data_IF_042201728399
#
_entry.id   IF_042201728399
#
_cell.length_a   1.000
_cell.length_b   1.000
_cell.length_c   1.000
_cell.angle_alpha   90.00
_cell.angle_beta   90.00
_cell.angle_gamma   90.00
#
_symmetry.space_group_name_H-M   'P 1'
#
loop_
_entity.id
_entity.type
_entity.pdbx_description
1 polymer ?
#
# COMPACT_ATOMS: atom_id res chain seq x y z
N UNK A 1 53.86 38.74 15.64
CA UNK A 1 54.59 38.34 14.38
C UNK A 1 53.60 37.23 13.72
N UNK A 2 52.84 37.98 13.20
CA UNK A 2 52.58 37.46 11.36
C UNK A 2 52.86 36.22 11.29
N UNK A 3 51.89 35.54 10.83
CA UNK A 3 51.68 35.74 9.01
C UNK A 3 50.32 35.09 9.23
N UNK A 4 49.32 35.53 8.62
CA UNK A 4 47.89 34.97 7.89
C UNK A 4 48.59 34.72 6.24
N UNK A 5 48.04 33.69 5.56
CA UNK A 5 47.82 34.02 3.75
C UNK A 5 46.77 33.14 3.74
N UNK A 6 45.74 34.61 3.65
CA UNK A 6 45.09 34.28 2.26
C UNK A 6 45.02 33.59 0.92
N UNK A 7 44.18 32.78 0.57
CA UNK A 7 43.98 32.50 -1.25
C UNK A 7 42.32 32.42 -1.51
N UNK A 8 41.80 33.15 -1.72
CA UNK A 8 41.68 33.09 -3.46
C UNK A 8 41.18 31.97 -4.70
N UNK A 9 39.49 33.22 -4.25
CA UNK A 9 38.20 32.64 -4.91
C UNK A 9 38.77 32.63 -6.22
N UNK A 10 38.50 32.01 -7.42
CA UNK A 10 37.87 31.98 -8.76
C UNK A 10 36.88 31.62 -9.00
N UNK A 11 36.53 32.86 -9.25
CA UNK A 11 35.57 33.30 -10.57
C UNK A 11 35.78 32.94 -11.90
N UNK A 12 35.18 32.30 -13.12
CA UNK A 12 35.42 32.39 -14.17
C UNK A 12 34.02 32.68 -14.72
N UNK A 13 33.90 33.83 -15.41
CA UNK A 13 33.02 34.67 -16.37
C UNK A 13 32.81 33.57 -18.11
N UNK A 14 31.00 33.71 -18.30
CA UNK A 14 30.87 33.25 -19.64
C UNK A 14 31.66 34.41 -20.70
N UNK A 15 31.54 33.79 -22.17
CA UNK A 15 31.79 34.37 -23.14
C UNK A 15 30.58 33.43 -24.01
N UNK A 16 30.18 33.69 -25.28
CA UNK A 16 29.39 32.68 -25.96
C UNK A 16 30.27 32.69 -27.32
N UNK A 17 29.60 31.71 -28.30
CA UNK A 17 30.19 31.45 -29.89
C UNK A 17 28.54 31.16 -30.42
N UNK A 18 28.43 31.83 -31.36
CA UNK A 18 27.45 31.78 -32.70
C UNK A 18 27.42 30.74 -33.46
N UNK A 19 26.61 30.07 -34.16
CA UNK A 19 26.67 29.33 -35.52
C UNK A 19 25.55 28.70 -35.61
N UNK A 20 24.94 29.39 -36.50
CA UNK A 20 23.80 29.51 -37.55
C UNK A 20 24.16 27.98 -38.64
N UNK A 21 23.41 27.13 -39.13
CA UNK A 21 22.81 26.53 -40.53
C UNK A 21 21.44 25.60 -40.41
N UNK A 22 20.64 26.21 -40.72
CA UNK A 22 19.53 26.01 -41.81
C UNK A 22 19.18 24.27 -41.82
N UNK A 23 17.29 24.48 -41.87
CA UNK A 23 16.45 23.78 -42.53
C UNK A 23 16.78 23.31 -43.54
N UNK A 24 15.86 22.25 -43.78
CA UNK A 24 14.34 22.57 -44.61
C UNK A 24 12.80 21.92 -43.93
N UNK A 25 11.88 22.55 -44.42
CA UNK A 25 10.58 22.94 -44.11
C UNK A 25 10.34 21.14 -45.07
N UNK A 26 9.37 20.30 -44.67
CA UNK A 26 8.22 19.68 -45.59
C UNK A 26 6.97 19.81 -44.81
N UNK A 27 6.27 20.58 -45.64
CA UNK A 27 4.97 20.26 -45.30
C UNK A 27 4.19 19.50 -46.07
N UNK A 28 3.35 18.61 -45.73
CA UNK A 28 2.11 17.93 -46.31
C UNK A 28 1.34 18.08 -45.61
N UNK A 29 0.07 18.97 -45.93
CA UNK A 29 -1.65 18.93 -46.85
C UNK A 29 -2.19 17.85 -46.83
N UNK A 30 -3.03 17.38 -45.87
CA UNK A 30 -4.06 16.48 -46.02
C UNK A 30 -5.45 16.94 -45.82
N UNK A 31 -6.12 16.80 -47.44
CA UNK A 31 -7.08 17.59 -47.63
C UNK A 31 -8.37 17.18 -46.70
N UNK A 32 -9.93 17.97 -46.10
CA UNK A 32 -10.57 17.75 -45.95
C UNK A 32 -11.63 17.70 -46.85
N UNK A 33 -12.41 15.95 -46.84
CA UNK A 33 -13.33 15.86 -47.56
C UNK A 33 -14.70 15.73 -46.65
N UNK A 34 -15.43 17.14 -47.44
CA UNK A 34 -16.67 17.28 -46.69
C UNK A 34 -17.68 16.23 -48.22
N UNK A 35 -18.85 15.37 -47.45
CA UNK A 35 -19.62 14.70 -47.97
C UNK A 35 -21.06 15.21 -47.68
N UNK A 36 -21.81 15.54 -47.79
CA UNK A 36 -23.32 16.18 -47.69
C UNK A 36 -24.44 14.83 -48.17
N UNK A 37 -25.21 15.39 -47.30
CA UNK A 37 -26.26 14.31 -47.96
C UNK A 37 -27.21 14.31 -49.00
N UNK A 38 -27.59 13.41 -49.45
CA UNK A 38 -28.71 13.26 -50.48
C UNK A 38 -30.29 12.22 -49.92
N UNK A 39 -31.11 13.02 -50.71
CA UNK A 39 -32.91 13.05 -50.12
C UNK A 39 -33.25 11.80 -50.05
N UNK A 40 -34.02 11.38 -49.30
CA UNK A 40 -35.33 10.37 -49.71
C UNK A 40 -36.22 10.11 -50.70
N UNK A 41 -36.18 9.06 -51.25
CA UNK A 41 -37.68 8.65 -52.06
C UNK A 41 -38.55 7.75 -51.04
N UNK A 42 -39.59 8.28 -51.21
CA UNK A 42 -40.71 7.59 -50.58
C UNK A 42 -40.94 6.48 -51.89
N UNK A 43 -41.78 5.17 -51.38
CA UNK A 43 -42.26 4.03 -52.84
C UNK A 43 -43.29 4.13 -51.17
N UNK A 44 -44.27 3.96 -51.92
CA UNK A 44 -45.43 3.27 -51.58
C UNK A 44 -45.57 1.57 -52.28
N UNK A 45 -45.79 1.11 -51.67
CA UNK A 45 -46.15 -0.36 -52.04
C UNK A 45 -47.47 -1.26 -51.48
N UNK A 46 -48.39 -1.18 -51.53
CA UNK A 46 -49.72 -2.00 -50.97
C UNK A 46 -49.35 -3.25 -51.09
N UNK A 47 -50.03 -3.60 -49.96
CA UNK A 47 -50.44 -4.69 -49.10
C UNK A 47 -51.05 -5.95 -50.05
N UNK A 48 -50.53 -7.24 -50.23
CA UNK A 48 -51.09 -8.42 -50.68
C UNK A 48 -51.08 -9.37 -49.90
N UNK A 49 -52.27 -9.86 -49.27
CA UNK A 49 -52.05 -11.06 -48.18
C UNK A 49 -52.65 -12.17 -48.97
N UNK A 50 -51.51 -13.45 -48.75
CA UNK A 50 -51.66 -14.72 -49.39
C UNK A 50 -50.94 -15.58 -48.27
N UNK A 51 -51.64 -16.22 -48.00
CA UNK A 51 -51.60 -17.40 -46.92
C UNK A 51 -50.24 -18.47 -46.82
N UNK A 52 -49.80 -18.10 -45.65
CA UNK A 52 -49.97 -19.69 -44.60
C UNK A 52 -48.15 -20.67 -45.13
N UNK A 53 -47.16 -19.97 -43.71
CA UNK A 53 -46.69 -20.70 -43.26
C UNK A 53 -45.63 -20.66 -41.81
N UNK A 54 -46.35 -21.60 -41.25
CA UNK A 54 -45.70 -21.54 -40.10
C UNK A 54 -44.46 -21.70 -39.59
N UNK A 55 -43.48 -20.98 -39.04
CA UNK A 55 -42.84 -21.08 -39.25
C UNK A 55 -42.25 -21.19 -38.12
N UNK A 56 -41.58 -22.44 -37.13
CA UNK A 56 -41.59 -22.68 -35.97
C UNK A 56 -40.16 -21.82 -35.22
N UNK A 57 -40.35 -20.51 -34.64
CA UNK A 57 -39.30 -20.04 -34.29
C UNK A 57 -38.71 -20.87 -32.76
N UNK A 58 -37.24 -21.85 -33.20
CA UNK A 58 -37.14 -22.33 -32.07
C UNK A 58 -36.35 -21.38 -31.38
N UNK A 59 -36.89 -20.76 -30.10
CA UNK A 59 -36.13 -19.75 -29.30
C UNK A 59 -35.23 -20.56 -28.84
N UNK A 60 -34.01 -20.21 -29.49
CA UNK A 60 -32.72 -20.78 -28.34
C UNK A 60 -32.38 -20.30 -26.98
N UNK A 61 -32.67 -20.41 -26.22
CA UNK A 61 -32.48 -19.99 -24.74
C UNK A 61 -30.64 -19.72 -24.91
N UNK A 62 -30.47 -17.90 -25.01
CA UNK A 62 -29.61 -17.26 -24.84
C UNK A 62 -29.37 -16.95 -23.56
N UNK A 63 -28.21 -18.28 -23.02
CA UNK A 63 -27.78 -18.62 -21.77
C UNK A 63 -26.76 -17.66 -21.78
N UNK A 64 -27.41 -16.28 -21.35
CA UNK A 64 -26.67 -14.87 -20.42
C UNK A 64 -25.73 -15.75 -19.70
N UNK A 65 -24.58 -16.23 -19.89
CA UNK A 65 -23.23 -16.01 -19.51
C UNK A 65 -23.16 -14.97 -18.27
N UNK A 66 -23.71 -15.20 -17.33
CA UNK A 66 -23.76 -14.09 -16.00
C UNK A 66 -22.27 -13.65 -16.28
N UNK A 67 -21.64 -12.73 -16.21
CA UNK A 67 -20.34 -12.60 -16.15
C UNK A 67 -20.38 -12.68 -14.49
N UNK A 68 -19.68 -13.45 -14.05
CA UNK A 68 -19.48 -13.11 -12.55
C UNK A 68 -18.21 -12.17 -12.40
N UNK A 69 -18.27 -10.90 -11.78
CA UNK A 69 -17.52 -9.97 -11.74
C UNK A 69 -16.41 -10.33 -10.56
N UNK A 70 -15.09 -10.39 -10.90
CA UNK A 70 -14.54 -11.20 -9.74
C UNK A 70 -14.45 -10.02 -8.47
N UNK A 71 -14.18 -11.08 -7.19
CA UNK A 71 -14.22 -10.33 -6.09
C UNK A 71 -13.36 -9.21 -6.06
N UNK A 72 -13.56 -8.14 -5.50
CA UNK A 72 -12.74 -7.06 -5.37
C UNK A 72 -11.72 -7.92 -4.31
N UNK A 73 -12.02 -8.27 -3.56
CA UNK A 73 -11.16 -8.84 -2.49
C UNK A 73 -12.00 -9.82 -1.51
N UNK A 74 -11.03 -10.04 -0.54
CA UNK A 74 -11.70 -11.38 0.31
C UNK A 74 -12.21 -10.17 1.85
N UNK A 75 -12.96 -11.21 2.11
CA UNK A 75 -13.62 -10.99 3.25
C UNK A 75 -13.63 -12.05 4.45
N UNK A 76 -13.43 -11.81 5.61
CA UNK A 76 -12.82 -12.41 7.21
C UNK A 76 -13.86 -12.48 8.07
N UNK A 77 -15.25 -13.03 8.17
CA UNK A 77 -15.85 -12.71 9.29
C UNK A 77 -15.73 -12.73 10.80
N UNK A 78 -15.79 -12.00 11.43
CA UNK A 78 -15.55 -11.94 12.05
C UNK A 78 -16.28 -12.98 13.59
N UNK A 79 -15.87 -13.39 14.45
CA UNK A 79 -16.13 -14.86 15.18
C UNK A 79 -16.30 -13.57 16.72
N UNK A 80 -15.99 -14.59 17.73
CA UNK A 80 -16.54 -14.07 18.70
C UNK A 80 -14.89 -13.62 19.26
N UNK A 81 -15.05 -11.94 19.88
CA UNK A 81 -13.61 -11.97 20.59
C UNK A 81 -14.18 -10.14 20.84
N UNK A 82 -12.94 -9.85 21.56
CA UNK A 82 -13.05 -8.44 21.92
C UNK A 82 -12.87 -7.13 20.44
N UNK A 83 -12.91 -7.76 19.58
CA UNK A 83 -13.08 -7.12 18.16
C UNK A 83 -14.09 -6.86 17.33
N UNK A 84 -14.92 -7.80 18.16
CA UNK A 84 -16.44 -8.56 17.64
C UNK A 84 -17.40 -6.58 17.24
N UNK A 85 -17.53 -6.35 15.71
CA UNK A 85 -17.93 -5.27 15.52
C UNK A 85 -17.01 -4.12 15.12
N UNK A 86 -16.17 -4.08 15.03
CA UNK A 86 -14.86 -3.67 14.51
C UNK A 86 -14.81 -4.22 12.94
N UNK A 87 -14.86 -3.28 12.31
CA UNK A 87 -14.41 -3.17 10.89
C UNK A 87 -12.58 -2.81 10.33
N UNK A 88 -11.33 -4.19 9.88
CA UNK A 88 -10.50 -3.62 9.31
C UNK A 88 -10.14 -3.77 7.54
N UNK A 89 -9.96 -3.08 7.52
CA UNK A 89 -9.20 -2.94 5.61
C UNK A 89 -8.00 -3.20 5.91
N UNK A 90 -7.96 -4.42 5.35
CA UNK A 90 -6.50 -4.44 4.48
C UNK A 90 -5.95 -3.43 2.99
N UNK A 91 -4.94 -3.05 2.88
CA UNK A 91 -4.95 -2.71 1.40
C UNK A 91 -3.41 -3.38 1.04
N UNK A 92 -3.68 -4.29 0.50
CA UNK A 92 -2.38 -5.29 -0.62
C UNK A 92 -1.44 -5.04 -1.55
N UNK A 93 -0.82 -4.23 -1.90
CA UNK A 93 -0.16 -4.08 -3.54
C UNK A 93 1.39 -3.71 -3.27
N UNK A 94 1.92 -4.04 -3.08
CA UNK A 94 3.20 -4.31 -2.97
C UNK A 94 4.30 -5.16 -3.41
N UNK A 95 5.12 -4.93 -4.75
CA UNK A 95 4.94 -5.57 -5.89
C UNK A 95 6.50 -6.35 -5.15
N UNK A 96 7.25 -5.93 -3.99
CA UNK A 96 8.76 -6.74 -3.24
C UNK A 96 8.25 -7.75 -2.21
N UNK A 97 7.73 -7.16 -0.97
CA UNK A 97 7.46 -7.94 0.56
C UNK A 97 6.23 -8.67 0.49
N UNK A 98 5.74 -9.22 -0.67
CA UNK A 98 4.44 -9.99 -0.75
C UNK A 98 3.46 -9.49 0.33
N UNK A 99 2.89 -8.41 0.18
CA UNK A 99 1.68 -7.95 1.26
C UNK A 99 0.43 -9.10 1.04
N UNK A 100 0.15 -9.51 -0.50
CA UNK A 100 -0.28 -10.61 -1.02
C UNK A 100 -0.97 -11.71 -0.03
N UNK A 101 0.17 -12.04 1.09
CA UNK A 101 0.78 -13.19 1.04
C UNK A 101 0.19 -12.85 2.84
N UNK A 102 1.03 -11.84 2.94
CA UNK A 102 1.15 -11.40 4.55
C UNK A 102 0.04 -10.91 5.08
N UNK A 103 -0.33 -10.25 4.19
CA UNK A 103 -1.76 -8.97 4.94
C UNK A 103 -3.00 -10.28 5.21
N UNK A 104 -3.65 -11.25 4.49
CA UNK A 104 -4.65 -11.84 4.27
C UNK A 104 -4.27 -13.02 5.58
N UNK A 105 -2.82 -13.38 5.62
CA UNK A 105 -2.70 -14.03 6.90
C UNK A 105 -3.57 -13.56 8.45
N UNK A 106 -2.53 -11.97 8.31
CA UNK A 106 -3.29 -11.06 9.41
C UNK A 106 -4.39 -10.56 9.81
N UNK A 107 -4.39 -10.84 8.72
CA UNK A 107 -6.88 -10.74 8.44
C UNK A 107 -6.89 -11.96 8.76
N UNK A 108 -7.12 -12.87 8.72
CA UNK A 108 -7.38 -14.31 9.54
C UNK A 108 -6.81 -14.58 10.70
N UNK A 109 -6.03 -13.91 11.58
CA UNK A 109 -5.52 -14.31 12.64
C UNK A 109 -6.69 -13.19 13.87
N UNK A 110 -6.45 -11.92 13.31
CA UNK A 110 -7.53 -10.56 13.79
C UNK A 110 -8.87 -10.83 13.35
N UNK A 111 -9.16 -12.02 12.32
CA UNK A 111 -10.95 -12.39 12.42
C UNK A 111 -11.13 -13.55 13.42
N UNK A 112 -10.55 -14.39 13.24
CA UNK A 112 -10.60 -15.88 13.78
C UNK A 112 -10.51 -15.81 15.25
N UNK A 113 -9.85 -14.79 15.55
CA UNK A 113 -8.78 -14.86 17.03
C UNK A 113 -9.33 -13.98 18.12
N UNK A 114 -10.00 -12.89 16.79
CA UNK A 114 -10.35 -11.44 18.27
C UNK A 114 -11.12 -11.13 17.57
N UNK A 115 -12.02 -11.65 16.61
CA UNK A 115 -13.43 -11.28 16.25
C UNK A 115 -13.71 -9.81 15.17
N UNK A 116 -12.50 -9.41 14.98
CA UNK A 116 -12.77 -8.39 13.89
C UNK A 116 -13.52 -9.14 12.70
N UNK A 117 -14.32 -7.92 11.76
CA UNK A 117 -14.17 -8.19 10.27
C UNK A 117 -13.34 -7.67 9.95
N UNK A 118 -12.66 -8.56 8.71
CA UNK A 118 -11.32 -8.24 8.17
C UNK A 118 -11.76 -8.11 6.53
N UNK A 119 -11.84 -7.32 5.59
CA UNK A 119 -11.75 -7.36 4.17
C UNK A 119 -10.47 -6.98 4.08
N UNK A 120 -10.02 -8.08 2.70
CA UNK A 120 -8.78 -7.92 2.42
C UNK A 120 -8.59 -7.53 0.54
N UNK A 121 -8.19 -6.24 0.63
CA UNK A 121 -8.10 -5.68 -0.97
C UNK A 121 -6.79 -5.80 -1.68
N UNK A 122 -7.16 -6.68 -2.84
CA UNK A 122 -5.65 -6.63 -3.86
C UNK A 122 -5.52 -5.53 -5.10
N UNK A 123 -3.93 -5.73 -5.41
CA UNK A 123 -3.91 -4.82 -6.81
C UNK A 123 -4.08 -6.48 -7.89
N UNK A 124 -5.17 -5.43 -8.39
CA UNK A 124 -5.76 -6.89 -9.47
C UNK A 124 -5.42 -5.85 -10.77
N UNK A 125 -5.11 -7.55 -11.60
CA UNK A 125 -4.77 -7.59 -13.20
C UNK A 125 -6.45 -6.99 -13.75
N UNK A 126 -6.59 -6.15 -14.41
CA UNK A 126 -7.89 -6.02 -14.54
C UNK A 126 -8.05 -6.85 -15.77
N UNK A 127 -7.35 -7.22 -16.72
CA UNK A 127 -7.20 -8.39 -17.41
C UNK A 127 -8.13 -9.67 -17.79
N UNK A 128 -7.53 -10.51 -16.24
CA UNK A 128 -8.25 -11.67 -15.77
C UNK A 128 -8.53 -11.93 -14.36
N UNK A 129 -8.84 -10.77 -13.75
CA UNK A 129 -8.85 -10.72 -12.04
C UNK A 129 -8.41 -11.46 -11.43
N UNK A 130 -6.98 -11.24 -11.36
CA UNK A 130 -5.74 -12.83 -10.62
C UNK A 130 -5.39 -11.37 -9.46
N UNK A 131 -4.89 -11.86 -8.74
CA UNK A 131 -4.11 -10.91 -7.94
C UNK A 131 -2.70 -10.38 -8.68
N UNK A 132 -2.37 -9.20 -9.28
CA UNK A 132 -1.24 -8.84 -9.47
C UNK A 132 -0.79 -7.60 -8.62
N UNK A 133 0.61 -7.46 -7.94
CA UNK A 133 1.26 -6.59 -7.46
C UNK A 133 1.80 -6.05 -8.64
N UNK A 134 2.43 -6.14 -9.66
CA UNK A 134 2.71 -5.33 -10.63
C UNK A 134 1.44 -4.29 -11.19
N UNK A 135 0.53 -4.57 -11.41
CA UNK A 135 -0.61 -3.69 -11.28
C UNK A 135 -0.95 -2.33 -10.55
N UNK A 136 -0.32 -1.52 -10.82
CA UNK A 136 -0.25 -0.19 -9.92
C UNK A 136 -1.29 0.79 -10.06
N UNK A 137 -2.21 0.77 -10.64
CA UNK A 137 -3.48 1.25 -10.88
C UNK A 137 -4.81 0.41 -10.72
N UNK A 138 -4.46 -0.58 -10.28
CA UNK A 138 -5.94 -0.99 -10.17
C UNK A 138 -6.05 -1.52 -8.43
N UNK A 139 -6.51 -1.05 -7.36
CA UNK A 139 -6.90 -1.69 -6.59
C UNK A 139 -8.33 -1.62 -6.14
N UNK A 140 -9.36 -2.37 -6.90
CA UNK A 140 -10.81 -2.32 -6.39
C UNK A 140 -10.94 -2.49 -4.91
N UNK A 141 -12.54 -2.13 -5.12
CA UNK A 141 -13.24 -2.16 -3.67
C UNK A 141 -12.79 -1.14 -2.60
N UNK A 142 -11.89 -0.29 -3.00
CA UNK A 142 -11.48 0.53 -1.69
C UNK A 142 -12.99 1.39 -1.06
N UNK A 143 -14.38 1.31 -1.52
CA UNK A 143 -15.10 1.78 -0.43
C UNK A 143 -15.63 0.83 0.02
N UNK A 144 -14.93 0.18 0.74
CA UNK A 144 -15.13 -0.86 1.78
C UNK A 144 -14.32 0.32 3.32
N UNK A 145 -13.24 1.23 2.74
CA UNK A 145 -12.68 2.04 3.88
C UNK A 145 -13.99 3.59 4.19
N UNK A 146 -14.95 3.30 3.49
CA UNK A 146 -16.23 4.43 4.04
C UNK A 146 -16.62 3.71 5.45
N UNK A 147 -16.72 2.66 5.69
CA UNK A 147 -17.50 2.09 6.96
C UNK A 147 -16.22 1.73 8.04
N UNK A 148 -14.55 1.76 7.25
CA UNK A 148 -13.82 0.81 7.85
C UNK A 148 -13.63 1.42 9.17
N UNK A 149 -13.11 1.05 10.48
CA UNK A 149 -12.82 1.54 11.68
C UNK A 149 -11.07 1.73 11.80
N UNK A 150 -10.56 0.83 10.88
CA UNK A 150 -9.19 0.89 10.80
C UNK A 150 -8.68 0.34 9.39
N UNK A 151 -7.86 1.16 8.98
CA UNK A 151 -6.69 1.06 7.65
C UNK A 151 -5.52 0.14 7.72
N UNK A 152 -5.18 -1.06 7.23
CA UNK A 152 -4.12 -1.76 7.85
C UNK A 152 -3.34 -1.87 6.09
N UNK A 153 -2.72 -1.27 5.64
CA UNK A 153 -1.46 -0.91 4.86
C UNK A 153 -0.55 -1.57 4.27
N UNK A 154 0.18 -2.62 3.28
CA UNK A 154 1.18 -3.11 2.79
C UNK A 154 1.14 -2.24 0.91
N UNK A 155 1.53 -1.11 0.76
CA UNK A 155 1.33 -0.55 -0.09
C UNK A 155 2.73 -0.06 -0.91
N UNK A 156 2.88 0.07 -2.50
CA UNK A 156 4.06 0.27 -3.06
C UNK A 156 3.76 1.24 -4.51
N UNK A 157 4.36 2.64 -4.49
CA UNK A 157 4.26 3.30 -6.00
C UNK A 157 2.54 3.05 -6.59
N UNK A 158 1.55 3.14 -5.76
CA UNK A 158 0.18 2.65 -6.14
C UNK A 158 0.00 4.24 -6.88
N UNK A 159 -0.47 3.98 -8.56
CA UNK A 159 -1.11 5.38 -9.23
C UNK A 159 -2.54 5.17 -9.58
N UNK A 160 -3.53 4.90 -8.04
CA UNK A 160 -4.41 4.89 -8.31
C UNK A 160 -5.28 5.66 -9.02
N UNK A 161 -6.42 5.30 -10.03
CA UNK A 161 -7.41 6.21 -10.44
C UNK A 161 -8.23 6.95 -9.38
N UNK A 162 -8.54 8.41 -9.89
CA UNK A 162 -9.14 9.26 -8.99
C UNK A 162 -10.09 8.89 -8.15
N UNK A 163 -11.00 8.14 -8.99
CA UNK A 163 -12.31 7.47 -7.98
C UNK A 163 -11.71 6.24 -6.86
N UNK A 164 -10.63 5.73 -7.42
CA UNK A 164 -10.35 4.57 -5.83
C UNK A 164 -9.77 5.81 -5.13
N UNK A 165 -8.46 6.85 -5.59
CA UNK A 165 -7.71 7.04 -4.85
C UNK A 165 -8.75 8.06 -3.32
N UNK A 166 -9.97 8.59 -3.97
CA UNK A 166 -10.69 9.75 -3.36
C UNK A 166 -11.54 9.04 -2.13
N UNK A 167 -11.19 7.77 -1.81
CA UNK A 167 -12.33 6.67 -1.03
C UNK A 167 -11.01 6.44 0.01
N UNK A 168 -9.84 6.33 -0.24
CA UNK A 168 -8.60 6.33 0.43
C UNK A 168 -8.01 7.89 1.31
N UNK A 169 -8.34 9.59 0.44
CA UNK A 169 -8.70 10.55 0.81
C UNK A 169 -9.18 11.10 1.77
N UNK A 170 -10.87 10.49 1.58
CA UNK A 170 -11.65 10.32 2.64
C UNK A 170 -11.47 10.11 3.92
N UNK A 171 -10.94 8.45 3.69
CA UNK A 171 -10.66 8.11 5.29
C UNK A 171 -9.82 8.72 5.68
N UNK A 172 -8.51 9.10 5.29
CA UNK A 172 -7.63 10.06 5.94
C UNK A 172 -8.21 11.40 6.41
N UNK A 173 -8.77 11.87 5.86
CA UNK A 173 -9.43 13.39 6.12
C UNK A 173 -10.63 13.19 7.08
N UNK A 174 -11.24 11.56 7.32
CA UNK A 174 -12.25 11.30 8.19
C UNK A 174 -11.39 11.42 9.68
N UNK A 175 -9.99 11.26 9.63
CA UNK A 175 -9.19 11.03 11.20
C UNK A 175 -9.49 9.48 11.38
N UNK A 176 -9.60 8.18 10.37
CA UNK A 176 -9.06 7.43 10.83
C UNK A 176 -8.18 6.78 10.73
N UNK A 177 -7.48 5.56 11.89
CA UNK A 177 -6.43 5.19 12.28
C UNK A 177 -6.20 4.04 10.95
N UNK A 178 -4.46 4.79 11.24
CA UNK A 178 -3.87 3.97 10.20
C UNK A 178 -2.90 3.12 10.37
N UNK A 179 -2.78 1.64 10.09
CA UNK A 179 -1.47 0.83 10.73
C UNK A 179 -0.63 0.92 9.12
N UNK A 180 0.61 1.14 8.65
CA UNK A 180 1.32 1.49 7.72
C UNK A 180 3.03 0.40 8.00
N UNK A 181 2.60 -0.48 6.82
CA UNK A 181 3.89 -1.58 6.92
C UNK A 181 4.79 -1.36 5.89
N UNK A 182 6.01 -1.21 6.64
CA UNK A 182 7.27 -1.10 5.17
C UNK A 182 7.15 -0.31 4.21
N UNK A 183 7.16 -0.97 3.28
CA UNK A 183 6.85 -0.09 2.30
C UNK A 183 5.88 1.06 1.85
N UNK A 184 4.90 1.31 2.74
CA UNK A 184 3.79 2.06 2.92
C UNK A 184 4.37 3.67 2.96
N UNK A 185 5.67 3.85 3.95
CA UNK A 185 6.56 4.93 3.66
C UNK A 185 5.97 5.94 2.38
N UNK A 186 6.50 4.90 0.69
CA UNK A 186 6.31 5.27 -0.26
C UNK A 186 4.95 4.51 -1.15
N UNK A 187 3.88 4.75 -0.43
CA UNK A 187 2.80 3.82 -0.84
C UNK A 187 2.17 4.30 -2.55
N UNK A 188 2.49 5.76 -2.98
CA UNK A 188 1.65 6.47 -3.64
C UNK A 188 3.30 7.02 -4.97
N UNK A 189 3.07 7.03 -5.86
CA UNK A 189 4.14 7.73 -6.73
C UNK A 189 3.25 7.55 -8.40
N UNK A 190 2.93 8.50 -8.62
CA UNK A 190 2.19 9.60 -9.88
C UNK A 190 3.36 9.89 -10.60
N UNK A 191 3.45 8.85 -11.78
CA UNK A 191 4.21 9.34 -13.23
C UNK A 191 3.69 9.67 -13.64
N UNK A 192 2.32 9.42 -14.43
CA UNK A 192 1.66 9.45 -15.23
C UNK A 192 0.33 10.30 -15.32
N UNK A 193 -0.35 10.21 -14.50
CA UNK A 193 -1.04 11.08 -14.13
C UNK A 193 -1.14 12.42 -12.83
N UNK A 194 0.00 13.11 -12.91
CA UNK A 194 0.39 14.31 -12.35
C UNK A 194 -0.76 15.30 -12.16
N UNK A 195 -1.45 15.47 -12.94
CA UNK A 195 -2.79 16.38 -13.08
C UNK A 195 -3.58 15.82 -11.71
N UNK A 196 -4.21 14.55 -11.40
CA UNK A 196 -4.81 14.66 -10.13
C UNK A 196 -4.67 15.23 -9.40
N UNK A 197 -5.88 15.39 -8.87
CA UNK A 197 -5.94 16.58 -7.32
C UNK A 197 -5.09 15.58 -6.27
N UNK A 198 -4.21 14.42 -6.66
CA UNK A 198 -4.44 13.40 -5.06
C UNK A 198 -2.55 13.06 -5.58
N UNK A 199 -2.24 13.82 -6.85
CA UNK A 199 -0.75 13.89 -6.95
C UNK A 199 0.25 14.44 -5.78
N UNK A 200 -0.40 15.15 -4.83
CA UNK A 200 0.15 15.81 -3.78
C UNK A 200 0.85 14.57 -2.93
N UNK A 201 -0.04 13.09 -2.66
CA UNK A 201 0.64 11.99 -2.05
C UNK A 201 1.67 11.33 -2.49
N UNK A 202 2.10 11.90 -3.56
CA UNK A 202 3.36 11.22 -4.74
C UNK A 202 4.53 11.26 -3.31
N UNK A 203 5.41 10.25 -2.94
CA UNK A 203 6.47 10.07 -2.12
C UNK A 203 7.47 11.44 -2.29
N UNK A 204 7.57 11.29 -3.70
CA UNK A 204 8.58 12.27 -3.75
C UNK A 204 8.28 14.03 -4.12
N UNK A 205 6.63 14.29 -3.70
CA UNK A 205 5.91 15.74 -3.48
C UNK A 205 6.41 16.52 -3.34
N UNK A 206 6.34 17.89 -3.97
CA UNK A 206 7.57 18.93 -3.28
C UNK A 206 6.47 20.30 -3.01
N UNK A 207 4.87 19.73 -3.64
CA UNK A 207 3.74 21.03 -2.86
C UNK A 207 3.39 20.18 -1.74
N UNK A 208 3.57 18.69 -1.30
CA UNK A 208 3.40 18.61 0.12
C UNK A 208 4.25 17.44 0.74
N UNK A 209 5.65 17.88 1.05
CA UNK A 209 7.00 17.34 0.85
C UNK A 209 6.91 16.34 1.43
N UNK A 210 7.60 15.29 0.65
CA UNK A 210 7.59 13.30 0.94
C UNK A 210 6.25 13.19 1.27
N UNK A 211 5.01 13.33 0.02
CA UNK A 211 3.61 13.28 0.11
C UNK A 211 3.19 12.78 1.59
N UNK A 212 2.30 11.50 1.45
CA UNK A 212 1.69 10.90 2.13
C UNK A 212 2.18 10.23 3.38
N UNK A 213 3.90 9.14 2.92
CA UNK A 213 4.81 9.02 4.08
C UNK A 213 5.24 10.06 4.78
N UNK A 214 5.67 11.27 4.46
CA UNK A 214 6.52 12.18 5.78
C UNK A 214 5.27 12.85 6.28
N UNK A 215 3.86 13.06 5.71
CA UNK A 215 2.95 13.84 6.13
C UNK A 215 2.19 13.39 7.21
N UNK A 216 1.61 12.09 6.70
CA UNK A 216 0.82 11.47 7.43
C UNK A 216 1.73 10.45 8.53
N UNK A 217 2.32 9.29 7.93
CA UNK A 217 3.14 8.29 8.55
C UNK A 217 3.95 8.71 9.34
N UNK A 218 4.58 10.18 8.84
CA UNK A 218 6.05 10.83 9.95
C UNK A 218 7.66 10.36 8.87
N UNK A 219 7.19 9.66 8.07
CA UNK A 219 8.50 9.20 7.33
C UNK A 219 8.20 9.03 5.45
N UNK A 220 8.84 9.37 4.83
CA UNK A 220 8.90 9.01 3.49
C UNK A 220 10.25 7.89 3.29
N UNK A 221 10.10 6.91 2.60
CA UNK A 221 11.15 6.09 2.17
C UNK A 221 12.79 7.29 1.49
N UNK A 222 13.42 7.01 2.31
CA UNK A 222 15.24 7.89 2.36
C UNK A 222 15.83 6.49 1.26
N UNK A 223 16.28 5.89 2.53
CA UNK A 223 17.34 4.57 1.88
C UNK A 223 17.06 3.59 2.89
N UNK A 224 17.79 2.64 2.45
CA UNK A 224 18.31 1.28 2.93
C UNK A 224 19.06 1.47 4.07
N UNK A 225 19.15 0.99 5.21
CA UNK A 225 19.65 1.57 6.41
C UNK A 225 20.38 0.36 6.66
N UNK A 226 20.02 -0.60 6.76
CA UNK A 226 20.58 -2.43 7.10
C UNK A 226 21.11 -2.51 5.17
N UNK A 227 21.44 -3.20 5.12
CA UNK A 227 22.27 -3.59 3.29
C UNK A 227 21.70 -4.88 3.49
N UNK A 228 20.28 -4.59 2.32
CA UNK A 228 18.77 -5.43 1.98
C UNK A 228 19.81 -6.76 1.30
N UNK A 229 18.82 -7.44 1.66
CA UNK A 229 18.87 -9.04 1.40
C UNK A 229 20.12 -9.65 2.00
N UNK A 230 21.17 -8.58 2.75
CA UNK A 230 22.33 -9.25 3.87
C UNK A 230 22.15 -8.74 5.38
N UNK A 231 21.57 -8.13 5.70
CA UNK A 231 21.82 -7.98 7.22
C UNK A 231 20.14 -7.76 7.36
N UNK A 232 20.24 -8.55 8.54
CA UNK A 232 18.69 -8.43 9.17
C UNK A 232 18.29 -7.58 9.92
N UNK A 233 17.17 -7.48 10.80
CA UNK A 233 16.94 -6.40 12.14
C UNK A 233 16.50 -7.29 13.23
N UNK A 234 16.87 -7.01 14.66
CA UNK A 234 16.55 -6.89 15.53
C UNK A 234 15.60 -5.89 16.20
N UNK A 235 14.72 -5.92 16.59
CA UNK A 235 13.86 -4.81 17.36
C UNK A 235 13.90 -5.14 18.61
N UNK A 236 14.51 -3.81 18.95
CA UNK A 236 14.36 -3.25 20.86
C UNK A 236 14.29 -2.80 21.56
N UNK A 237 13.20 -2.90 22.34
CA UNK A 237 12.03 -2.02 23.03
C UNK A 237 12.73 -0.71 23.43
N UNK A 238 11.76 0.48 23.36
CA UNK A 238 12.46 1.87 23.85
C UNK A 238 11.64 1.64 25.19
N UNK A 239 12.55 1.48 26.23
CA UNK A 239 12.34 1.77 27.83
C UNK A 239 10.92 2.60 28.23
N UNK A 240 11.76 3.63 27.25
CA UNK A 240 10.65 5.21 27.88
C UNK A 240 9.32 4.81 27.49
N UNK A 241 8.92 3.65 26.88
CA UNK A 241 7.99 3.35 26.62
C UNK A 241 6.89 2.33 26.16
N UNK A 242 8.02 1.04 27.39
CA UNK A 242 7.72 -0.19 27.74
C UNK A 242 6.37 -0.50 28.11
N UNK A 243 5.73 0.04 28.83
CA UNK A 243 4.69 -0.42 29.41
C UNK A 243 3.28 -0.13 28.83
N UNK A 244 3.78 1.05 27.40
CA UNK A 244 2.94 0.52 26.27
C UNK A 244 1.74 -0.16 25.44
N UNK A 245 0.67 -0.11 25.87
CA UNK A 245 -0.28 -1.33 25.70
C UNK A 245 0.32 -1.62 24.13
N UNK A 246 0.72 -1.26 23.37
CA UNK A 246 0.88 -1.67 21.47
C UNK A 246 1.97 -3.29 22.51
N UNK A 247 3.04 -2.75 22.81
CA UNK A 247 3.89 -3.45 23.36
C UNK A 247 3.63 -5.09 24.11
N UNK A 248 2.15 -4.76 25.52
CA UNK A 248 2.24 -6.08 25.97
C UNK A 248 2.25 -7.51 25.36
N UNK A 249 3.19 -7.97 26.06
CA UNK A 249 3.30 -9.81 25.62
C UNK A 249 4.20 -9.46 24.23
N UNK A 250 4.72 -8.67 23.83
CA UNK A 250 5.79 -8.62 23.38
C UNK A 250 7.50 -8.59 23.18
N UNK A 251 7.56 -9.85 22.59
CA UNK A 251 9.00 -10.00 22.92
C UNK A 251 9.68 -10.46 21.69
N UNK A 252 11.41 -10.55 21.71
CA UNK A 252 12.33 -11.55 20.52
C UNK A 252 11.77 -10.76 19.30
N UNK A 253 11.34 -9.83 19.01
CA UNK A 253 11.08 -9.12 17.40
C UNK A 253 12.49 -9.08 16.77
N UNK A 254 12.28 -10.00 15.60
CA UNK A 254 13.74 -10.32 14.49
C UNK A 254 12.98 -10.79 13.60
N UNK A 255 13.61 -9.67 12.35
CA UNK A 255 13.17 -10.06 10.87
C UNK A 255 14.23 -9.90 10.11
N UNK A 256 13.90 -10.98 8.84
CA UNK A 256 15.23 -11.07 8.00
C UNK A 256 15.06 -10.00 6.83
N UNK A 257 14.04 -8.58 6.51
CA UNK A 257 14.57 -7.34 6.03
C UNK A 257 15.36 -6.58 7.02
N UNK A 258 15.53 -5.68 6.56
CA UNK A 258 16.77 -4.85 6.68
C UNK A 258 15.84 -3.51 7.05
N UNK A 259 16.55 -2.65 8.05
CA UNK A 259 15.61 -1.45 8.48
C UNK A 259 15.67 -0.17 7.53
N UNK A 260 14.99 0.65 7.29
CA UNK A 260 15.17 2.01 6.68
C UNK A 260 15.81 3.27 7.24
N UNK A 261 16.14 3.97 6.37
CA UNK A 261 16.73 5.34 7.52
C UNK A 261 15.19 5.71 7.61
N UNK A 262 15.41 6.48 8.78
CA UNK A 262 14.49 7.22 9.33
C UNK A 262 14.78 8.65 9.76
N UNK A 263 14.59 9.29 8.99
CA UNK A 263 15.27 10.87 9.54
C UNK A 263 14.37 12.21 9.53
N UNK A 264 13.26 12.11 9.31
CA UNK A 264 12.46 13.22 8.92
C UNK A 264 11.32 13.03 10.01
N UNK A 265 11.11 12.35 11.36
CA UNK A 265 10.22 11.97 12.09
C UNK A 265 10.02 13.09 12.98
N UNK A 266 8.79 13.62 13.21
CA UNK A 266 8.30 15.14 14.28
C UNK A 266 8.98 14.53 15.51
N UNK A 267 8.97 15.66 16.36
CA UNK A 267 9.85 15.51 17.53
C UNK A 267 8.34 15.12 18.38
N UNK A 268 7.37 15.03 18.21
CA UNK A 268 6.24 14.60 19.23
C UNK A 268 6.27 12.98 18.87
N UNK A 269 6.55 12.64 17.45
CA UNK A 269 6.33 10.75 17.00
C UNK A 269 6.95 10.20 18.49
N UNK A 270 6.30 8.89 19.40
CA UNK A 270 6.88 7.90 19.98
C UNK A 270 7.00 7.05 19.18
N UNK A 271 8.53 6.50 19.48
CA UNK A 271 9.14 5.40 19.21
C UNK A 271 9.09 4.29 20.24
N UNK A 272 8.14 2.98 19.12
CA UNK A 272 8.35 1.85 20.59
C UNK A 272 9.28 1.48 20.51
N UNK A 273 10.13 1.04 19.40
CA UNK A 273 10.82 -0.25 18.51
C UNK A 273 12.44 0.46 18.20
N UNK A 274 13.10 0.42 18.58
CA UNK A 274 14.61 0.74 17.86
C UNK A 274 14.81 -0.21 16.79
N UNK A 275 15.60 -0.56 15.75
CA UNK A 275 16.00 -1.41 14.91
C UNK A 275 17.53 -1.41 15.42
N UNK A 276 17.98 -2.77 15.66
CA UNK A 276 19.13 -2.61 15.64
C UNK A 276 19.75 -3.81 14.43
N UNK A 277 20.51 -3.68 13.41
CA UNK A 277 21.04 -4.10 12.45
C UNK A 277 21.85 -5.03 12.92
N UNK A 278 21.54 -6.47 12.32
CA UNK A 278 22.22 -7.69 12.86
C UNK A 278 23.37 -8.18 11.55
N UNK A 279 24.26 -8.64 11.56
CA UNK A 279 25.61 -8.56 10.53
C UNK A 279 25.19 -10.09 9.78
N UNK A 280 24.35 -10.38 9.86
CA UNK A 280 23.90 -11.73 8.58
C UNK A 280 22.27 -11.61 8.79
N UNK A 281 21.93 -12.67 8.51
CA UNK A 281 20.13 -13.17 8.07
C UNK A 281 19.52 -13.96 9.15
N UNK A 282 20.48 -14.19 10.23
CA UNK A 282 19.73 -15.30 11.21
C UNK A 282 19.81 -14.50 12.80
N UNK A 283 18.59 -14.64 13.68
CA UNK A 283 18.43 -13.77 15.12
C UNK A 283 19.47 -14.00 15.86
N UNK A 284 20.74 -15.31 15.15
CA UNK A 284 21.96 -15.09 16.28
C UNK A 284 23.25 -14.52 15.76
N UNK A 285 23.05 -13.77 14.79
CA UNK A 285 23.84 -13.06 14.50
C UNK A 285 24.00 -11.89 15.36
N UNK A 286 25.38 -11.80 15.35
CA UNK A 286 25.64 -9.99 16.27
C UNK A 286 25.14 -8.82 15.83
N UNK A 287 25.01 -7.92 15.91
CA UNK A 287 24.83 -6.58 15.63
C UNK A 287 26.04 -5.76 15.37
N UNK A 288 25.70 -5.47 14.27
CA UNK A 288 26.83 -4.41 13.40
C UNK A 288 27.20 -3.67 14.32
N UNK A 289 28.39 -3.51 14.03
CA UNK A 289 29.37 -2.24 14.74
C UNK A 289 29.08 -0.72 14.98
N UNK A 290 29.50 0.27 15.23
CA UNK A 290 29.96 1.58 14.85
C UNK A 290 28.30 2.09 14.23
N UNK A 291 28.63 2.98 13.55
CA UNK A 291 27.72 3.99 13.46
C UNK A 291 26.03 3.92 12.76
N UNK A 292 26.04 2.13 12.42
CA UNK A 292 24.90 1.70 11.45
C UNK A 292 23.63 1.86 13.00
N UNK A 293 24.34 1.11 13.92
CA UNK A 293 23.77 1.44 15.59
C UNK A 293 23.98 2.33 16.87
N UNK A 294 24.52 2.79 16.24
CA UNK A 294 24.80 4.35 17.25
C UNK A 294 24.13 5.87 16.33
N UNK A 295 23.58 6.26 16.46
CA UNK A 295 21.85 6.18 17.24
C UNK A 295 21.25 4.93 16.11
N UNK A 296 20.45 3.53 16.36
CA UNK A 296 19.63 2.82 15.75
C UNK A 296 18.54 3.59 15.65
N UNK A 297 17.99 2.76 14.10
CA UNK A 297 17.07 3.74 13.67
C UNK A 297 15.78 3.31 14.39
N UNK A 298 14.83 4.54 14.08
CA UNK A 298 13.11 3.99 14.88
C UNK A 298 12.95 2.87 13.88
N UNK A 299 12.09 2.14 14.47
CA UNK A 299 11.84 0.58 13.67
C UNK A 299 10.17 0.68 13.48
N UNK A 300 9.68 1.09 14.59
CA UNK A 300 7.92 0.98 15.40
C UNK A 300 8.20 2.77 15.86
N UNK A 301 6.77 3.34 15.27
CA UNK A 301 6.43 4.39 15.95
C UNK A 301 5.04 4.96 15.62
N UNK A 302 4.82 5.57 16.76
CA UNK A 302 3.34 6.31 17.09
C UNK A 302 3.22 7.74 16.90
N UNK A 303 2.32 8.50 15.99
CA UNK A 303 1.81 9.81 15.90
C UNK A 303 0.14 9.62 15.86
N UNK A 304 0.14 10.80 16.41
CA UNK A 304 -1.25 11.44 15.69
C UNK A 304 -1.16 12.15 14.31
N UNK A 305 -1.84 12.39 13.68
CA UNK A 305 -1.91 13.34 12.21
C UNK A 305 -3.49 13.96 12.45
N UNK A 306 -3.03 15.18 11.96
CA UNK A 306 -4.06 15.88 11.65
C UNK A 306 -4.48 16.41 10.37
N UNK A 307 -5.84 15.71 9.54
CA UNK A 307 -5.82 16.40 8.14
C UNK A 307 -6.44 17.59 8.15
N UNK A 308 -6.71 17.79 6.59
CA UNK A 308 -7.60 19.00 6.33
C UNK A 308 -8.60 19.03 7.05
N UNK A 309 -9.85 18.34 7.32
CA UNK A 309 -10.84 17.87 8.10
C UNK A 309 -10.61 19.04 9.63
N UNK A 310 -9.61 18.99 10.30
CA UNK A 310 -9.52 19.37 11.59
C UNK A 310 -9.52 18.20 12.53
N UNK A 311 -9.86 16.41 11.73
CA UNK A 311 -10.00 15.19 12.65
C UNK A 311 -8.43 14.71 12.75
N UNK A 312 -8.25 14.21 13.77
CA UNK A 312 -6.87 13.62 14.30
C UNK A 312 -6.87 11.80 14.02
N UNK A 313 -6.15 11.23 13.67
CA UNK A 313 -6.19 9.99 13.61
C UNK A 313 -4.72 9.47 13.95
N UNK A 314 -5.28 8.60 14.78
CA UNK A 314 -4.13 7.87 15.03
C UNK A 314 -3.27 6.81 14.00
N UNK A 315 -1.90 7.04 14.01
CA UNK A 315 -1.03 6.06 12.80
C UNK A 315 -0.17 5.28 13.57
N UNK A 316 0.01 4.45 13.37
CA UNK A 316 1.25 3.05 13.51
C UNK A 316 1.94 2.95 12.32
N UNK A 317 3.46 3.52 12.39
CA UNK A 317 3.93 3.09 11.53
C UNK A 317 5.18 2.09 12.06
N UNK A 318 5.36 1.23 11.36
CA UNK A 318 7.24 0.22 10.93
C UNK A 318 7.77 0.06 9.65
N UNK A 319 8.90 0.14 9.58
CA UNK A 319 9.74 -0.60 8.57
C UNK A 319 9.72 -2.07 8.24
N UNK A 320 8.92 -2.81 8.99
CA UNK A 320 8.99 -4.48 9.20
C UNK A 320 7.48 -4.31 8.36
N UNK A 321 7.32 -5.91 7.73
CA UNK A 321 6.33 -6.05 7.40
C UNK A 321 6.04 -6.84 5.53
N UNK A 322 7.52 -7.11 5.59
CA UNK A 322 7.71 -8.30 4.47
C UNK A 322 6.65 -9.56 4.78
N UNK A 323 6.07 -10.35 4.11
CA UNK A 323 5.39 -11.71 4.40
C UNK A 323 6.36 -12.65 5.66
N UNK A 324 7.46 -13.06 4.95
CA UNK A 324 8.43 -13.44 5.96
C UNK A 324 8.65 -13.27 7.03
N UNK A 325 8.30 -11.61 7.24
CA UNK A 325 8.77 -10.88 8.46
C UNK A 325 7.63 -11.20 9.30
N UNK A 326 6.40 -11.24 8.78
CA UNK A 326 5.35 -11.95 9.71
C UNK A 326 5.31 -13.62 10.37
N UNK A 327 6.48 -14.47 9.78
CA UNK A 327 6.89 -15.23 10.86
C UNK A 327 7.17 -15.00 12.29
N UNK A 328 7.86 -14.28 12.59
CA UNK A 328 8.23 -13.52 13.83
C UNK A 328 6.57 -13.21 14.19
N UNK A 329 6.78 -14.65 15.37
CA UNK A 329 5.90 -14.14 16.70
C UNK A 329 5.51 -12.78 17.33
N UNK A 330 6.92 -11.89 17.93
CA UNK A 330 6.82 -10.64 18.29
C UNK A 330 6.14 -9.65 17.46
N UNK A 331 6.15 -9.80 16.26
CA UNK A 331 5.65 -8.60 15.12
C UNK A 331 4.35 -9.50 14.76
N UNK A 332 3.78 -10.19 15.01
CA UNK A 332 2.36 -10.26 14.30
C UNK A 332 1.80 -9.86 15.93
N UNK A 333 2.18 -10.15 17.12
CA UNK A 333 1.40 -9.28 18.47
C UNK A 333 1.49 -8.27 18.43
N UNK A 334 2.69 -7.75 17.82
CA UNK A 334 2.44 -6.01 18.17
C UNK A 334 1.83 -5.53 16.97
N UNK A 335 1.68 -6.29 15.90
CA UNK A 335 0.64 -5.80 14.93
C UNK A 335 -1.11 -5.90 15.27
N UNK A 336 -1.29 -6.77 15.95
CA UNK A 336 -2.58 -7.56 16.28
C UNK A 336 -2.75 -6.11 17.77
N UNK A 337 -2.15 -6.11 18.48
CA UNK A 337 -1.70 -5.13 19.64
C UNK A 337 -1.97 -3.68 19.30
N UNK A 338 -1.41 -3.35 18.03
CA UNK A 338 -1.47 -2.25 17.08
C UNK A 338 -2.80 -1.99 16.86
N UNK A 339 -3.77 -2.82 15.89
CA UNK A 339 -5.11 -3.05 15.67
C UNK A 339 -5.99 -2.86 17.16
N UNK A 340 -5.66 -3.23 17.90
CA UNK A 340 -7.18 -3.07 19.13
C UNK A 340 -6.47 -1.36 19.64
N UNK A 341 -4.97 -1.40 20.05
CA UNK A 341 -5.01 0.19 20.19
C UNK A 341 -5.44 1.42 19.00
N UNK A 342 -5.77 1.20 18.09
CA UNK A 342 -5.97 2.16 16.77
C UNK A 342 -7.56 2.24 16.60
N UNK A 343 -8.07 1.05 17.21
CA UNK A 343 -10.12 1.44 16.92
C UNK A 343 -9.99 1.52 18.70
N UNK A 344 -9.23 1.87 19.82
CA UNK A 344 -9.84 2.47 20.43
C UNK A 344 -10.08 1.18 22.19
N UNK A 345 -9.66 0.07 21.60
CA UNK A 345 -9.88 -1.50 22.26
C UNK A 345 -8.14 -1.54 23.17
N UNK A 346 -7.74 -1.01 23.41
CA UNK A 346 -6.04 -1.03 24.27
C UNK A 346 -6.46 -1.54 25.34
N UNK A 347 -7.59 -1.31 26.33
CA UNK A 347 -7.23 -2.11 27.57
C UNK A 347 -8.29 -3.51 27.49
N UNK A 348 -8.52 -3.80 26.25
CA UNK A 348 -9.27 -5.35 25.61
C UNK A 348 -7.78 -6.18 25.27
N UNK A 349 -6.72 -5.64 25.08
CA UNK A 349 -5.55 -6.00 24.33
C UNK A 349 -4.91 -7.57 25.58
N UNK A 350 -5.24 -9.08 25.23
CA UNK A 350 -4.87 -9.73 26.44
C UNK A 350 -3.10 -9.51 27.20
N UNK A 351 -2.51 -10.40 27.61
CA UNK A 351 -1.28 -10.14 28.42
C UNK A 351 -0.80 -11.05 27.71
N UNK A 352 -0.92 -11.96 26.68
CA UNK A 352 -0.26 -12.41 25.54
C UNK A 352 -1.45 -12.83 24.61
N UNK A 353 -1.50 -11.52 23.57
CA UNK A 353 -2.57 -11.92 22.27
C UNK A 353 -2.24 -13.47 21.94
N UNK A 354 -2.95 -14.39 21.46
CA UNK A 354 -2.71 -15.37 20.53
C UNK A 354 -2.60 -14.85 19.03
N UNK A 355 -1.55 -15.15 18.89
CA UNK A 355 -1.10 -14.94 17.31
C UNK A 355 -0.76 -16.26 16.28
N UNK A 356 -1.04 -17.20 16.71
CA UNK A 356 -1.30 -18.69 16.28
C UNK A 356 -1.87 -18.31 14.56
N UNK A 357 -1.14 -18.92 13.82
CA UNK A 357 -1.45 -18.87 12.15
C UNK A 357 -2.98 -19.42 12.50
N UNK A 358 -3.83 -19.31 11.49
CA UNK A 358 -5.38 -19.82 10.98
C UNK A 358 -4.77 -20.45 9.95
N UNK A 359 -4.85 -21.60 9.58
CA UNK A 359 -4.09 -22.22 8.20
C UNK A 359 -2.72 -22.34 8.31
N UNK A 360 -2.37 -23.11 7.32
CA UNK A 360 -0.89 -23.84 6.74
C UNK A 360 -0.55 -21.69 6.15
N UNK A 361 0.62 -21.33 6.99
CA UNK A 361 1.34 -20.12 6.54
C UNK A 361 2.72 -20.63 5.58
N UNK A 362 3.49 -20.57 5.06
CA UNK A 362 4.54 -20.57 4.04
C UNK A 362 4.54 -19.48 2.97
N UNK A 363 5.01 -18.20 3.67
CA UNK A 363 5.17 -17.23 3.08
C UNK A 363 6.51 -17.25 1.68
N UNK A 364 6.53 -16.89 0.45
CA UNK A 364 7.57 -16.49 -0.51
C UNK A 364 8.20 -15.75 0.43
N UNK A 365 9.68 -15.41 -0.34
CA UNK A 365 10.70 -14.61 0.18
C UNK A 365 10.66 -13.23 -0.61
N UNK A 366 11.11 -12.45 -0.16
CA UNK A 366 10.79 -11.11 -0.70
C UNK A 366 11.72 -10.67 -2.22
N UNK A 367 11.57 -9.96 -3.01
CA UNK A 367 11.85 -9.42 -4.03
C UNK A 367 10.97 -9.55 -5.00
N UNK A 368 11.65 -8.57 -6.49
CA UNK A 368 10.66 -8.30 -7.66
C UNK A 368 10.09 -9.37 -8.05
N UNK A 369 9.09 -9.36 -9.17
CA UNK A 369 8.65 -11.06 -9.89
C UNK A 369 8.65 -12.30 -9.63
N UNK A 370 8.01 -12.04 -7.74
CA UNK A 370 8.48 -13.37 -7.27
C UNK A 370 7.09 -13.77 -6.59
N UNK A 371 6.45 -13.02 -6.90
CA UNK A 371 4.27 -13.51 -5.84
C UNK A 371 4.00 -14.71 -7.37
N UNK A 372 3.17 -15.15 -6.31
CA UNK A 372 2.69 -16.59 -7.07
C UNK A 372 1.84 -15.93 -8.42
N UNK A 373 1.66 -16.04 -9.64
CA UNK A 373 0.77 -15.84 -10.53
C UNK A 373 -0.05 -16.26 -10.60
N UNK A 374 -1.45 -16.16 -10.88
CA UNK A 374 -2.77 -16.69 -11.22
C UNK A 374 -3.70 -16.89 -9.47
N UNK A 375 -3.26 -16.33 -8.86
CA UNK A 375 -4.29 -16.37 -7.51
C UNK A 375 -5.45 -15.33 -7.76
N UNK A 376 -6.46 -15.72 -7.39
CA UNK A 376 -7.50 -14.45 -6.99
C UNK A 376 -7.35 -14.52 -5.64
N UNK A 377 -8.69 -13.44 -5.46
CA UNK A 377 -9.11 -13.40 -3.83
C UNK A 377 -10.15 -14.19 -3.47
N UNK A 378 -10.56 -15.38 -4.41
CA UNK A 378 -11.27 -16.21 -3.75
C UNK A 378 -10.51 -17.95 -3.17
N UNK A 379 -9.28 -17.82 -3.91
CA UNK A 379 -8.86 -18.49 -3.41
C UNK A 379 -8.01 -18.49 -1.86
N UNK A 380 -8.58 -17.40 -1.19
CA UNK A 380 -7.57 -17.23 -0.03
C UNK A 380 -8.90 -16.93 0.96
N UNK A 381 -9.79 -17.66 0.65
CA UNK A 381 -10.84 -17.47 1.31
C UNK A 381 -10.54 -18.73 2.77
N UNK A 382 -11.53 -18.68 4.17
CA UNK A 382 -11.23 -19.51 4.73
C UNK A 382 -11.66 -20.96 4.25
N UNK A 383 -11.03 -22.19 4.24
CA UNK A 383 -11.65 -23.34 4.09
C UNK A 383 -12.06 -24.16 5.32
N UNK A 384 -13.39 -24.43 4.72
CA UNK A 384 -14.01 -24.73 6.45
C UNK A 384 -13.81 -26.41 6.97
#
# INVERSE_FOLDING_TARGET
>A
MNNNPRSQVRICRNLPVSGQSDLPCCFELFELYCLHPAPYARANMRANISRGFATFITLLPFALAGWTRAADGVVYPGQQGPGKGKQIVFLAGDEEYRSEEGLPMLAKILAVRHGFKCTVLFAINPADGTIDPLTLTNLPGLAALDSADLCVMGLRFRELPDQQMKHFVDYVNAGKPIIALRTSTHAFKYDHNRESPYAKYDWHSQDWPGGFGQQVLGETWVDHHGSHGKESTRGVINLAFQDHPVLRGVADVWVPTDVYSVIHLPKTTQVLVWGQVLSGMKPTDPPVQGAKNHPMMPLVWLRNYTGESGKTSKVFTTTMGAAVDLENEGLRRLLVNASYWAVGLQERIPAQANVDYVGEYKPGWFGFGKFKPGLRPEDLTLKH
#
